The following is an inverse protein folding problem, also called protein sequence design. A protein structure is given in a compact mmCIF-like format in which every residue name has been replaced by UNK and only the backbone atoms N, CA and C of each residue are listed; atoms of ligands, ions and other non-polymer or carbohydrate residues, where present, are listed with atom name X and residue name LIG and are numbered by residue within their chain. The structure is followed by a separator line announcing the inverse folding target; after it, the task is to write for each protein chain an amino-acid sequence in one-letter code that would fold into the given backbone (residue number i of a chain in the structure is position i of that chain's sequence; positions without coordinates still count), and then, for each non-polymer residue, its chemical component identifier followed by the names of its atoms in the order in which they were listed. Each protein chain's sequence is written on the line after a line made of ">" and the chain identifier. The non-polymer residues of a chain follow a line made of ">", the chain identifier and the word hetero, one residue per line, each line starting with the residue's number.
data_IF_423904717051
#
_entry.id   IF_423904717051
#
_cell.length_a   1.000
_cell.length_b   1.000
_cell.length_c   1.000
_cell.angle_alpha   90.00
_cell.angle_beta   90.00
_cell.angle_gamma   90.00
#
_symmetry.space_group_name_H-M   'P 1'
#
loop_
_entity.id
_entity.type
_entity.pdbx_description
1 polymer ?
#
# COMPACT_ATOMS: atom_id res chain seq x y z
N UNK A 1 22.41 -13.67 -15.86
CA UNK A 1 21.49 -14.93 -15.68
C UNK A 1 20.39 -15.04 -16.11
N UNK A 2 19.10 -15.74 -16.82
CA UNK A 2 18.06 -15.79 -17.13
C UNK A 2 17.03 -16.51 -16.37
N UNK A 3 16.06 -16.36 -16.24
CA UNK A 3 15.26 -17.16 -15.73
C UNK A 3 14.13 -17.26 -16.34
N UNK A 4 13.73 -18.32 -15.98
CA UNK A 4 12.48 -19.43 -17.33
C UNK A 4 11.71 -20.14 -16.51
N UNK A 5 10.97 -19.37 -16.08
CA UNK A 5 9.97 -20.00 -14.58
C UNK A 5 8.98 -20.57 -15.47
N UNK A 6 8.27 -20.55 -16.85
CA UNK A 6 7.70 -20.97 -17.63
C UNK A 6 7.81 -20.75 -18.89
N UNK A 7 6.76 -21.60 -20.08
CA UNK A 7 6.88 -21.59 -21.11
C UNK A 7 6.41 -19.98 -22.17
N UNK A 8 6.33 -18.96 -22.45
CA UNK A 8 5.49 -17.83 -22.63
C UNK A 8 4.21 -18.57 -23.49
N UNK A 9 4.62 -19.49 -24.77
CA UNK A 9 3.79 -19.98 -25.46
C UNK A 9 2.07 -20.57 -24.60
N UNK A 10 2.53 -20.60 -23.35
CA UNK A 10 1.64 -21.57 -22.61
C UNK A 10 0.71 -20.85 -21.45
N UNK A 11 0.53 -19.29 -22.34
CA UNK A 11 -0.02 -17.75 -21.30
C UNK A 11 -0.32 -16.97 -22.53
N UNK A 12 -1.86 -16.96 -22.84
CA UNK A 12 -2.25 -15.70 -24.07
C UNK A 12 -2.26 -14.37 -23.40
N UNK A 13 -1.95 -13.27 -23.99
CA UNK A 13 -1.99 -11.96 -23.35
C UNK A 13 -3.69 -11.57 -23.22
N UNK A 14 -4.07 -10.98 -22.63
CA UNK A 14 -5.47 -10.81 -21.72
C UNK A 14 -6.13 -9.36 -22.82
N UNK A 15 -5.26 -9.34 -23.61
CA UNK A 15 -5.56 -7.71 -24.77
C UNK A 15 -5.52 -6.13 -24.38
N UNK A 16 -4.88 -6.68 -22.96
CA UNK A 16 -5.14 -4.82 -22.44
C UNK A 16 -3.64 -4.31 -22.54
N UNK A 17 -3.87 -2.77 -23.00
CA UNK A 17 -2.58 -2.24 -23.29
C UNK A 17 -2.04 -1.86 -21.91
N UNK A 18 -0.82 -1.73 -21.79
CA UNK A 18 -0.09 -0.75 -21.21
C UNK A 18 -1.16 0.63 -20.61
N UNK A 19 -0.69 0.69 -19.69
CA UNK A 19 -1.13 2.53 -18.86
C UNK A 19 -0.77 3.02 -17.90
N UNK A 20 -0.82 4.43 -17.82
CA UNK A 20 -0.02 5.08 -16.58
C UNK A 20 -0.91 6.14 -15.85
N UNK A 21 -0.65 6.20 -15.13
CA UNK A 21 -1.28 7.15 -13.96
C UNK A 21 -0.27 7.99 -12.54
N UNK A 22 -1.01 8.94 -12.71
CA UNK A 22 0.05 9.85 -11.64
C UNK A 22 -0.50 9.43 -10.40
N UNK A 23 0.45 8.88 -9.24
CA UNK A 23 -0.18 8.57 -8.09
C UNK A 23 -0.06 9.70 -7.15
N UNK A 24 0.96 10.77 -7.12
CA UNK A 24 1.48 11.88 -6.66
C UNK A 24 1.84 12.48 -7.23
N UNK A 25 2.47 14.00 -6.52
CA UNK A 25 3.75 14.88 -7.55
C UNK A 25 4.60 14.75 -6.99
N UNK A 26 5.95 14.83 -7.05
CA UNK A 26 7.34 14.57 -6.37
C UNK A 26 7.95 15.74 -5.97
N UNK A 27 7.40 16.75 -7.48
CA UNK A 27 7.49 18.46 -6.55
C UNK A 27 7.44 18.63 -5.86
N UNK A 28 5.85 17.99 -5.10
CA UNK A 28 5.49 18.37 -3.67
C UNK A 28 6.06 18.57 -3.02
N UNK A 29 6.95 19.68 -2.36
CA UNK A 29 7.66 19.42 -0.14
C UNK A 29 6.49 18.76 0.19
N UNK A 30 7.54 18.06 1.83
CA UNK A 30 6.72 17.39 2.31
C UNK A 30 6.94 15.87 2.35
N UNK A 31 5.79 15.53 3.13
CA UNK A 31 5.27 13.93 2.58
C UNK A 31 4.07 13.93 1.60
N UNK A 32 4.56 13.14 0.98
CA UNK A 32 3.82 12.42 0.04
C UNK A 32 2.23 11.65 0.28
N UNK A 33 1.17 12.34 -0.43
CA UNK A 33 -0.28 11.89 -0.30
C UNK A 33 -0.56 10.96 -1.60
N UNK A 34 -1.02 9.95 -1.41
CA UNK A 34 -1.97 9.84 -2.85
C UNK A 34 -2.98 8.65 -2.98
N UNK A 35 -3.71 8.05 -4.17
CA UNK A 35 -4.60 7.01 -4.23
C UNK A 35 -4.62 6.81 -5.74
N UNK A 36 -4.64 5.91 -6.33
CA UNK A 36 -4.79 5.61 -7.85
C UNK A 36 -5.76 4.13 -7.49
N UNK A 37 -7.22 4.19 -7.65
CA UNK A 37 -7.42 3.06 -7.87
C UNK A 37 -7.05 2.18 -9.19
N UNK A 38 -6.97 0.76 -9.60
CA UNK A 38 -6.82 -0.07 -10.08
C UNK A 38 -7.66 0.21 -11.59
N UNK A 39 -8.89 -0.03 -10.96
CA UNK A 39 -10.12 0.51 -12.13
C UNK A 39 -9.42 1.34 -13.43
N UNK A 40 -8.68 2.66 -12.92
CA UNK A 40 -8.43 3.74 -13.66
C UNK A 40 -6.89 3.44 -14.69
N UNK A 41 -6.39 2.45 -14.22
CA UNK A 41 -5.09 1.40 -14.70
C UNK A 41 -5.76 0.68 -15.64
N UNK A 42 -6.84 0.09 -15.39
CA UNK A 42 -7.16 -1.46 -16.12
C UNK A 42 -6.93 -2.38 -15.17
N UNK A 43 -6.25 -2.57 -14.21
CA UNK A 43 -5.53 -3.74 -13.66
C UNK A 43 -5.82 -4.30 -12.20
N UNK A 44 -5.56 -5.08 -11.48
CA UNK A 44 -6.24 -5.72 -10.30
C UNK A 44 -6.03 -5.10 -8.94
N UNK A 45 -5.14 -4.25 -8.91
CA UNK A 45 -4.55 -3.38 -7.69
C UNK A 45 -4.91 -2.20 -7.76
N UNK A 46 -5.09 -1.68 -5.91
CA UNK A 46 -5.18 -0.28 -5.67
C UNK A 46 -3.62 -0.06 -5.00
N UNK A 47 -3.08 1.52 -5.38
CA UNK A 47 -2.24 1.89 -4.84
C UNK A 47 -2.43 3.43 -4.49
N UNK A 48 -1.54 3.37 -3.00
CA UNK A 48 -1.37 4.53 -2.16
C UNK A 48 -0.14 4.66 -1.50
N UNK A 49 -0.11 6.03 -1.51
CA UNK A 49 1.45 6.36 -0.55
C UNK A 49 0.65 7.48 0.40
N UNK A 50 1.29 7.09 1.99
CA UNK A 50 1.09 7.73 2.85
C UNK A 50 2.30 8.33 3.29
N UNK A 51 1.98 9.59 3.72
CA UNK A 51 3.35 10.28 4.44
C UNK A 51 2.77 10.95 5.56
N UNK A 52 3.18 11.39 6.53
CA UNK A 52 3.71 12.12 7.55
C UNK A 52 4.50 12.58 8.38
N UNK A 53 4.88 13.82 8.71
CA UNK A 53 5.86 14.39 9.86
C UNK A 53 5.71 14.11 11.47
N UNK A 54 4.29 13.91 11.82
CA UNK A 54 3.65 13.59 13.17
C UNK A 54 4.01 12.81 13.71
N UNK A 55 4.36 12.56 14.74
CA UNK A 55 4.60 11.16 15.70
C UNK A 55 3.35 11.03 16.61
N UNK A 56 2.92 9.47 16.22
CA UNK A 56 1.72 9.43 16.56
C UNK A 56 0.26 9.44 15.35
N UNK A 57 0.74 10.24 14.21
CA UNK A 57 -0.11 10.01 13.52
C UNK A 57 -0.37 9.12 12.24
N UNK A 58 -0.70 8.48 11.83
CA UNK A 58 -1.51 7.13 10.87
C UNK A 58 -2.95 7.31 10.51
N UNK A 59 -3.47 6.62 9.76
CA UNK A 59 -4.99 6.03 9.18
C UNK A 59 -5.68 5.89 10.43
N UNK A 60 -6.87 6.01 10.29
CA UNK A 60 -8.10 5.65 11.60
C UNK A 60 -7.79 3.77 11.55
N UNK A 61 -8.12 3.19 12.58
CA UNK A 61 -8.74 1.63 12.26
C UNK A 61 -9.89 1.33 11.35
N UNK A 62 -9.62 0.43 10.37
CA UNK A 62 -10.37 0.12 9.68
C UNK A 62 -10.32 -1.40 8.59
N UNK A 63 -11.11 -1.41 7.66
CA UNK A 63 -10.65 -2.79 7.14
C UNK A 63 -11.21 -2.71 6.19
N UNK A 64 -10.81 -3.51 5.24
CA UNK A 64 -11.04 -3.96 3.67
C UNK A 64 -11.56 -5.60 3.45
N UNK A 65 -12.13 -5.96 2.56
CA UNK A 65 -12.94 -7.32 2.14
C UNK A 65 -11.76 -7.95 1.65
N UNK A 66 -10.11 -7.14 0.78
CA UNK A 66 -8.97 -8.03 0.56
C UNK A 66 -7.93 -7.69 1.38
N UNK A 67 -6.58 -8.33 0.81
CA UNK A 67 -5.42 -8.10 1.71
C UNK A 67 -5.29 -7.17 1.42
N UNK A 68 -4.34 -6.26 2.14
CA UNK A 68 -3.59 -5.26 1.47
C UNK A 68 -1.68 -5.59 1.74
N UNK A 69 -0.90 -4.90 1.16
CA UNK A 69 0.18 -4.81 1.58
C UNK A 69 1.08 -3.61 1.77
N UNK A 70 1.60 -3.61 3.00
CA UNK A 70 2.03 -1.76 3.22
C UNK A 70 3.81 -2.19 3.16
N UNK A 71 4.37 -1.08 2.79
CA UNK A 71 5.65 -0.82 2.13
C UNK A 71 6.59 0.01 3.13
N UNK A 72 7.11 0.16 4.12
CA UNK A 72 7.36 0.97 4.67
C UNK A 72 8.77 1.81 3.76
N UNK A 73 8.92 2.89 3.01
CA UNK A 73 9.78 3.72 2.28
C UNK A 73 10.79 4.33 2.91
N UNK A 74 10.81 4.87 3.62
CA UNK A 74 11.41 6.15 4.97
C UNK A 74 10.69 6.29 6.08
N UNK A 75 11.55 6.02 7.52
CA UNK A 75 10.65 5.99 8.60
C UNK A 75 10.61 4.26 9.19
N UNK A 76 9.74 5.10 10.58
CA UNK A 76 9.30 4.10 11.41
C UNK A 76 7.99 3.55 11.52
N UNK A 77 7.35 2.70 11.15
CA UNK A 77 5.63 2.63 11.51
C UNK A 77 5.38 1.37 12.16
N UNK A 78 4.37 1.76 13.48
CA UNK A 78 3.94 0.76 14.10
C UNK A 78 2.38 0.48 13.97
N UNK A 79 1.98 -0.69 12.97
CA UNK A 79 1.20 -1.58 12.79
C UNK A 79 0.28 -2.18 13.89
N UNK A 80 -1.13 -2.05 13.54
CA UNK A 80 -1.78 -3.31 14.56
C UNK A 80 -2.73 -3.32 13.65
N UNK A 81 -2.63 -5.02 13.84
CA UNK A 81 -3.19 -5.98 12.28
C UNK A 81 -3.82 -7.04 13.42
N UNK A 82 -5.27 -7.11 13.68
CA UNK A 82 -5.80 -7.24 14.46
C UNK A 82 -5.42 -7.92 15.92
N UNK A 83 -4.93 -8.68 16.52
CA UNK A 83 -4.24 -8.60 17.88
C UNK A 83 -2.86 -8.54 18.02
N UNK A 84 -2.31 -8.43 16.84
CA UNK A 84 -1.04 -8.04 16.83
C UNK A 84 -0.24 -6.82 16.24
N UNK A 85 0.53 -6.28 17.53
CA UNK A 85 1.44 -4.94 17.23
C UNK A 85 3.01 -5.39 16.49
N UNK A 86 3.11 -4.62 15.67
CA UNK A 86 4.27 -4.85 14.71
C UNK A 86 4.75 -3.51 13.92
N UNK A 87 6.36 -3.65 14.56
CA UNK A 87 7.34 -2.27 14.38
C UNK A 87 7.71 -2.72 13.03
N UNK A 88 7.69 -1.82 12.03
CA UNK A 88 8.84 -1.88 10.83
C UNK A 88 9.34 -0.58 10.38
N UNK A 89 10.38 -1.01 9.95
CA UNK A 89 11.46 0.24 9.20
C UNK A 89 11.60 -0.16 8.13
N UNK A 90 12.02 1.26 7.13
CA UNK A 90 12.41 1.13 5.86
C UNK A 90 13.24 -0.05 4.96
N UNK A 91 12.16 -0.46 4.27
CA UNK A 91 12.43 -1.67 3.48
C UNK A 91 12.14 -2.91 3.40
N UNK A 92 10.91 -2.14 5.04
CA UNK A 92 10.51 -3.79 5.71
C UNK A 92 8.86 -3.66 5.26
N UNK A 93 8.19 -4.76 4.55
CA UNK A 93 6.63 -5.43 4.25
C UNK A 93 6.09 -5.59 5.36
N UNK A 94 4.68 -5.33 5.28
CA UNK A 94 3.75 -5.92 6.74
C UNK A 94 2.70 -6.31 5.63
N UNK A 95 1.31 -7.24 5.85
CA UNK A 95 0.30 -7.62 5.66
C UNK A 95 -0.41 -7.45 6.56
N UNK A 96 -1.62 -7.15 5.60
CA UNK A 96 -2.72 -6.77 6.64
C UNK A 96 -3.87 -7.93 5.69
N UNK A 97 -4.12 -9.08 6.30
CA UNK A 97 -5.28 -10.09 5.63
C UNK A 97 -6.49 -9.37 5.54
N UNK A 98 -7.31 -9.84 4.53
CA UNK A 98 -8.63 -9.40 4.39
C UNK A 98 -9.48 -9.42 5.59
N UNK A 99 -10.79 -8.45 5.90
CA UNK A 99 -11.53 -9.39 7.00
C UNK A 99 -10.37 -8.43 8.65
N UNK A 100 -9.08 -8.39 8.09
CA UNK A 100 -8.43 -8.13 9.54
C UNK A 100 -8.80 -6.67 9.88
N UNK A 101 -9.03 -5.79 10.72
CA UNK A 101 -8.92 -4.88 10.93
C UNK A 101 -7.23 -4.00 11.28
N UNK A 102 -7.54 -2.74 10.79
CA UNK A 102 -5.98 -2.52 10.70
C UNK A 102 -5.56 -0.97 11.03
N UNK A 103 -4.53 -0.85 11.67
CA UNK A 103 -3.94 1.00 11.24
C UNK A 103 -2.13 0.97 11.93
N UNK A 104 -1.80 1.85 11.31
CA UNK A 104 -0.84 2.42 11.75
C UNK A 104 -0.25 3.75 12.01
N UNK A 105 0.55 3.73 12.70
CA UNK A 105 0.48 5.42 13.00
C UNK A 105 2.65 5.54 13.09
N UNK A 106 3.24 6.72 12.74
CA UNK A 106 4.66 6.88 12.91
C UNK A 106 5.12 7.02 14.37
N UNK A 107 6.20 6.21 14.37
CA UNK A 107 6.95 6.20 15.55
C UNK A 107 7.88 7.53 15.91
N UNK A 108 8.12 7.73 14.57
CA UNK A 108 9.56 8.90 14.61
C UNK A 108 10.79 8.39 14.51
N UNK A 109 12.14 9.07 14.75
CA UNK A 109 11.79 10.37 14.85
C UNK A 109 11.30 10.91 13.26
N UNK A 110 11.16 11.24 12.48
CA UNK A 110 11.25 11.58 11.39
C UNK A 110 9.96 11.33 10.70
N UNK A 111 10.21 11.23 8.84
CA UNK A 111 9.06 11.06 8.21
C UNK A 111 8.88 9.96 7.82
N UNK A 112 7.59 9.66 8.38
CA UNK A 112 6.98 8.12 7.57
C UNK A 112 6.69 8.32 6.11
N UNK A 113 7.26 7.83 5.28
CA UNK A 113 6.59 7.27 4.16
C UNK A 113 6.14 5.76 3.34
N UNK A 114 5.25 5.63 3.24
CA UNK A 114 4.61 4.31 2.94
C UNK A 114 4.14 4.27 1.31
N UNK A 115 4.43 2.88 1.01
CA UNK A 115 3.94 2.78 -0.22
C UNK A 115 2.51 1.49 -0.15
N UNK A 116 1.30 1.25 -0.04
CA UNK A 116 0.59 0.71 0.50
C UNK A 116 -0.60 -0.19 -0.86
N UNK A 117 -0.87 -0.88 -0.72
CA UNK A 117 -0.89 -1.82 -2.28
C UNK A 117 -2.38 -2.55 -1.58
N UNK A 118 -3.75 -2.39 -2.07
CA UNK A 118 -4.68 -2.58 -1.44
C UNK A 118 -4.84 -3.97 -2.91
N UNK A 119 -5.04 -5.06 -2.42
CA UNK A 119 -5.47 -6.15 -3.73
C UNK A 119 -6.43 -6.19 -4.52
N UNK A 120 -7.24 -5.19 -5.34
CA UNK A 120 -8.69 -5.02 -5.15
C UNK A 120 -8.57 -3.54 -6.96
N UNK A 121 -8.65 -3.85 -7.36
CA UNK A 121 -9.26 -2.55 -8.50
C UNK A 121 -9.49 -1.85 -7.92
N UNK A 122 -10.68 -1.74 -6.73
CA UNK A 122 -11.79 -0.31 -6.11
C UNK A 122 -11.14 -0.43 -4.84
N UNK A 123 -10.67 0.83 -3.97
CA UNK A 123 -10.48 1.11 -3.20
C UNK A 123 -12.17 1.07 -1.79
N UNK A 124 -12.24 -0.13 -1.00
CA UNK A 124 -13.49 -0.53 -0.35
C UNK A 124 -12.73 -0.80 0.81
N UNK A 125 -13.82 0.23 1.74
CA UNK A 125 -13.08 0.39 3.52
C UNK A 125 -14.41 0.40 3.83
N UNK A 126 -14.41 0.18 5.80
CA UNK A 126 -15.05 0.38 6.52
C UNK A 126 -14.36 1.21 7.63
N UNK A 127 -14.41 2.50 8.23
CA UNK A 127 -13.58 2.53 9.47
C UNK A 127 -14.61 2.60 10.58
N UNK A 128 -13.80 2.18 11.56
CA UNK A 128 -13.94 1.31 12.82
C UNK A 128 -14.05 2.03 13.39
N UNK A 129 -13.24 3.50 13.52
CA UNK A 129 -13.04 4.58 14.67
C UNK A 129 -13.41 5.85 14.53
#
# INVERSE_FOLDING_TARGET
>A
MSRKDFDPATVEADGRSASQARLFDPAQEGPWRGSLEGIVLGGPSTVLTYGTDEIGVGPRLHVHPYDETFIVIEGRARFYVGDRTLDASAGQVVLGPAGVPHKFENLGPGRLQTIDIHHSPRWIQTDLE
#
